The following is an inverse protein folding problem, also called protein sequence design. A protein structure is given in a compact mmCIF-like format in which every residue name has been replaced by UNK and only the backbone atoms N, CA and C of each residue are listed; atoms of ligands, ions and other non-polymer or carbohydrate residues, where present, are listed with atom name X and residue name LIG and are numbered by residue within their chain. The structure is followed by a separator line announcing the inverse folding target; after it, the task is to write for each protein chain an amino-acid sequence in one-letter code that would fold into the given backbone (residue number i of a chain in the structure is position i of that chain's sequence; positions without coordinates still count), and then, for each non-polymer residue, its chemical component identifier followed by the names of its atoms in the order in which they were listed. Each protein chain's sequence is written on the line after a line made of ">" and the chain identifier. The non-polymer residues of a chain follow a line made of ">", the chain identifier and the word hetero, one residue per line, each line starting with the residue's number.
data_IF_877993810502
#
_entry.id   IF_877993810502
#
_cell.length_a   1.000
_cell.length_b   1.000
_cell.length_c   1.000
_cell.angle_alpha   90.00
_cell.angle_beta   90.00
_cell.angle_gamma   90.00
#
_symmetry.space_group_name_H-M   'P 1'
#
loop_
_entity.id
_entity.type
_entity.pdbx_description
1 polymer ?
#
# COMPACT_ATOMS: atom_id res chain seq x y z
N UNK A 1 -83.85 27.20 33.48
CA UNK A 1 -84.19 28.64 33.15
C UNK A 1 -83.09 28.45 32.05
N UNK A 2 -83.09 29.14 30.64
CA UNK A 2 -82.60 29.32 29.65
C UNK A 2 -81.08 30.52 29.54
N UNK A 3 -80.26 30.20 28.87
CA UNK A 3 -79.32 30.53 28.16
C UNK A 3 -78.42 31.95 28.08
N UNK A 4 -77.30 31.95 28.47
CA UNK A 4 -76.33 33.31 27.69
C UNK A 4 -75.44 32.48 26.52
N UNK A 5 -75.89 32.23 25.20
CA UNK A 5 -74.97 31.96 23.97
C UNK A 5 -73.59 33.40 24.31
N UNK A 6 -72.59 33.24 23.54
CA UNK A 6 -72.34 33.84 22.86
C UNK A 6 -70.71 33.16 22.18
N UNK A 7 -71.21 33.56 20.68
CA UNK A 7 -70.06 32.77 19.48
C UNK A 7 -69.43 33.18 18.80
N UNK A 8 -68.51 33.09 18.36
CA UNK A 8 -67.22 33.90 17.22
C UNK A 8 -66.49 32.42 17.74
N UNK A 9 -66.24 31.31 16.67
CA UNK A 9 -66.60 31.52 14.91
C UNK A 9 -65.79 32.99 14.25
N UNK A 10 -64.32 32.76 13.76
CA UNK A 10 -63.98 32.85 12.92
C UNK A 10 -62.08 32.97 12.90
N UNK A 11 -61.95 32.19 11.97
CA UNK A 11 -60.08 32.04 11.93
C UNK A 11 -59.53 30.76 11.70
N UNK A 12 -59.94 29.64 10.58
CA UNK A 12 -59.37 29.00 9.73
C UNK A 12 -57.58 29.70 9.44
N UNK A 13 -56.89 29.03 9.75
CA UNK A 13 -55.34 29.13 9.33
C UNK A 13 -54.97 27.85 8.96
N UNK A 14 -55.38 26.92 8.15
CA UNK A 14 -54.46 25.36 7.66
C UNK A 14 -53.23 26.17 6.95
N UNK A 15 -51.99 26.80 7.38
CA UNK A 15 -51.10 26.38 6.53
C UNK A 15 -49.95 25.44 7.08
N UNK A 16 -49.47 24.80 5.82
CA UNK A 16 -48.14 23.65 6.23
C UNK A 16 -47.22 24.11 6.70
N UNK A 17 -46.27 23.36 6.88
CA UNK A 17 -44.75 23.03 7.17
C UNK A 17 -44.18 23.64 8.44
N UNK A 18 -43.33 23.19 9.04
CA UNK A 18 -42.14 22.49 9.01
C UNK A 18 -41.80 21.67 9.50
N UNK A 19 -41.51 20.01 9.02
CA UNK A 19 -40.02 19.40 9.61
C UNK A 19 -39.50 20.24 10.43
N UNK A 20 -39.16 20.16 11.65
CA UNK A 20 -38.00 20.36 12.12
C UNK A 20 -37.12 19.43 12.35
N UNK A 21 -36.53 19.00 11.25
CA UNK A 21 -34.76 18.82 10.87
C UNK A 21 -34.12 19.96 11.76
N UNK A 22 -34.34 19.51 13.43
CA UNK A 22 -33.11 20.03 13.79
C UNK A 22 -31.83 19.67 13.46
N UNK A 23 -31.32 20.53 12.55
CA UNK A 23 -29.96 20.63 12.33
C UNK A 23 -28.64 20.39 13.73
N UNK A 24 -28.64 19.13 14.08
CA UNK A 24 -27.79 19.24 15.15
C UNK A 24 -26.51 19.03 13.58
N UNK A 25 -25.98 20.06 13.09
CA UNK A 25 -24.78 19.86 12.32
C UNK A 25 -23.63 20.06 12.89
N UNK A 26 -23.69 20.50 14.57
CA UNK A 26 -22.76 21.24 15.33
C UNK A 26 -21.52 20.69 15.25
N UNK A 27 -21.52 19.04 15.53
CA UNK A 27 -20.46 18.14 15.33
C UNK A 27 -19.35 17.98 14.10
N UNK A 28 -19.53 18.49 13.24
CA UNK A 28 -18.41 18.13 12.13
C UNK A 28 -17.80 19.06 11.76
N UNK A 29 -16.86 19.84 13.02
CA UNK A 29 -15.58 20.28 12.86
C UNK A 29 -14.86 19.98 14.23
N UNK A 30 -13.53 19.35 13.50
CA UNK A 30 -12.74 19.42 12.84
C UNK A 30 -11.85 17.50 12.86
N UNK A 31 -12.26 17.25 11.64
CA UNK A 31 -10.86 16.25 11.23
C UNK A 31 -10.73 16.19 10.17
N UNK A 32 -10.08 17.64 9.40
CA UNK A 32 -9.46 17.82 8.95
C UNK A 32 -7.98 17.94 8.73
N UNK A 33 -7.65 17.39 9.86
CA UNK A 33 -6.27 16.42 9.58
C UNK A 33 -6.37 15.31 9.75
N UNK A 34 -7.00 14.43 8.70
CA UNK A 34 -6.23 13.51 8.22
C UNK A 34 -4.78 13.56 7.86
N UNK A 35 -3.74 13.66 8.78
CA UNK A 35 -2.46 14.10 8.43
C UNK A 35 -2.14 13.77 7.04
N UNK A 36 -1.81 15.01 6.23
CA UNK A 36 -1.20 14.77 5.24
C UNK A 36 -0.40 13.93 5.05
N UNK A 37 -0.24 12.52 4.47
CA UNK A 37 0.58 11.83 4.65
C UNK A 37 2.07 12.24 4.10
N UNK A 38 3.03 12.80 4.88
CA UNK A 38 4.27 13.20 4.70
C UNK A 38 4.36 12.56 3.26
N UNK A 39 4.64 13.64 1.80
CA UNK A 39 5.60 12.92 0.96
C UNK A 39 6.46 12.30 1.33
N UNK A 40 6.83 11.41 1.45
CA UNK A 40 8.36 10.73 1.89
C UNK A 40 9.38 11.34 1.08
N UNK A 41 9.88 12.19 1.08
CA UNK A 41 10.73 13.13 1.01
C UNK A 41 12.18 12.80 1.42
N UNK A 42 12.34 11.39 1.11
CA UNK A 42 14.04 10.97 1.38
C UNK A 42 14.82 10.85 0.61
N UNK A 43 14.92 12.40 0.86
CA UNK A 43 16.43 12.82 -0.27
C UNK A 43 17.87 11.94 0.01
N UNK A 44 17.23 10.61 -0.69
CA UNK A 44 18.15 9.56 -1.09
C UNK A 44 18.99 10.05 -2.13
N UNK A 45 20.16 10.53 -1.33
CA UNK A 45 21.13 10.92 -2.89
C UNK A 45 21.66 9.48 -3.70
N UNK A 46 20.90 9.45 -4.31
CA UNK A 46 21.01 8.67 -5.30
C UNK A 46 22.28 8.60 -6.20
N UNK A 47 22.64 9.29 -6.15
CA UNK A 47 23.86 9.65 -6.92
C UNK A 47 25.27 8.98 -6.82
N UNK A 48 25.06 8.35 -5.43
CA UNK A 48 26.64 7.64 -4.86
C UNK A 48 26.26 6.82 -4.32
N UNK A 49 25.40 5.89 -5.26
CA UNK A 49 24.73 4.01 -5.18
C UNK A 49 26.09 3.74 -5.50
N UNK A 50 27.02 2.78 -5.04
CA UNK A 50 27.67 1.89 -5.21
C UNK A 50 26.73 0.59 -5.82
N UNK A 51 26.07 0.45 -7.35
CA UNK A 51 25.52 -0.25 -8.23
C UNK A 51 24.04 -0.49 -7.29
N UNK A 52 23.18 -0.03 -7.91
CA UNK A 52 21.30 -0.26 -7.91
C UNK A 52 21.30 -1.65 -7.64
N UNK A 53 21.98 -2.57 -8.46
CA UNK A 53 21.96 -4.11 -8.10
C UNK A 53 22.35 -4.45 -7.38
N UNK A 54 23.67 -3.94 -6.53
CA UNK A 54 24.05 -4.30 -5.30
C UNK A 54 23.61 -4.02 -3.87
N UNK A 55 22.82 -2.59 -4.07
CA UNK A 55 21.48 -2.85 -3.34
C UNK A 55 20.32 -3.58 -3.35
N UNK A 56 19.86 -3.88 -4.58
CA UNK A 56 18.79 -4.70 -4.40
C UNK A 56 18.96 -6.31 -3.88
N UNK A 57 20.63 -6.55 -4.36
CA UNK A 57 20.72 -8.02 -3.18
C UNK A 57 21.26 -7.94 -2.53
N UNK A 58 21.71 -7.04 -1.85
CA UNK A 58 21.80 -6.82 -0.20
C UNK A 58 20.26 -6.91 0.35
N UNK A 59 19.33 -5.75 0.26
CA UNK A 59 18.05 -5.71 0.58
C UNK A 59 17.50 -7.46 0.38
N UNK A 60 17.76 -8.16 -0.55
CA UNK A 60 17.19 -9.44 -0.94
C UNK A 60 18.28 -10.25 -0.14
N UNK A 61 19.63 -10.08 0.53
CA UNK A 61 20.34 -11.47 0.76
C UNK A 61 19.81 -11.21 2.45
N UNK A 62 20.19 -9.55 2.88
CA UNK A 62 19.35 -9.60 4.48
C UNK A 62 17.94 -9.38 5.01
N UNK A 63 17.35 -9.67 3.72
CA UNK A 63 15.65 -9.41 4.45
C UNK A 63 15.21 -7.98 4.79
N UNK A 64 15.93 -7.04 3.90
CA UNK A 64 15.53 -5.31 4.19
C UNK A 64 14.13 -5.12 3.44
N UNK A 65 12.66 -5.51 3.95
CA UNK A 65 12.08 -5.09 3.03
C UNK A 65 11.75 -3.33 2.53
N UNK A 66 12.45 -2.40 3.74
CA UNK A 66 12.22 -1.04 3.56
C UNK A 66 12.89 -0.82 2.56
N UNK A 67 14.16 -1.26 2.22
CA UNK A 67 15.56 -0.51 1.38
C UNK A 67 14.18 -1.34 0.13
N UNK A 68 14.17 -2.34 -0.13
CA UNK A 68 13.54 -3.10 -1.45
C UNK A 68 12.12 -1.95 -1.85
N UNK A 69 11.77 -1.84 -0.70
CA UNK A 69 10.35 -0.62 -1.05
C UNK A 69 10.88 0.99 -1.44
N UNK A 70 12.05 1.52 -1.14
CA UNK A 70 12.78 2.10 -1.69
C UNK A 70 13.00 1.99 -3.02
N UNK A 71 14.06 0.70 -3.58
CA UNK A 71 14.02 1.06 -4.62
C UNK A 71 13.12 0.79 -5.69
N UNK A 72 11.52 0.01 -4.87
CA UNK A 72 11.10 0.27 -6.20
C UNK A 72 10.32 2.00 -6.28
N UNK A 73 10.00 2.67 -5.26
CA UNK A 73 9.25 3.95 -5.21
C UNK A 73 10.48 4.64 -6.11
N UNK A 74 11.89 4.90 -6.14
CA UNK A 74 12.58 5.19 -7.04
C UNK A 74 12.55 4.35 -8.61
N UNK A 75 12.09 3.48 -8.72
CA UNK A 75 11.49 2.75 -10.15
C UNK A 75 12.13 2.02 -10.39
N UNK A 76 13.48 1.64 -9.60
CA UNK A 76 14.73 1.05 -10.21
C UNK A 76 13.69 -0.49 -10.80
N UNK A 77 14.39 -1.40 -11.66
CA UNK A 77 14.38 -2.36 -12.49
C UNK A 77 14.49 -3.20 -11.26
N UNK A 78 13.38 -4.32 -10.75
CA UNK A 78 14.01 -4.96 -9.66
C UNK A 78 14.16 -6.43 -10.61
N UNK A 79 14.51 -6.52 -11.95
CA UNK A 79 14.58 -7.68 -12.53
C UNK A 79 16.22 -7.43 -12.55
N UNK A 80 16.91 -6.76 -12.36
CA UNK A 80 18.49 -6.76 -12.79
C UNK A 80 19.09 -8.35 -12.05
N UNK A 81 19.94 -8.58 -12.60
CA UNK A 81 20.71 -9.94 -12.40
C UNK A 81 22.27 -9.47 -12.27
N UNK A 82 22.57 -10.26 -11.49
CA UNK A 82 24.41 -10.59 -10.86
C UNK A 82 25.08 -10.66 -11.85
N UNK A 83 26.51 -10.94 -11.52
CA UNK A 83 27.76 -11.91 -11.99
C UNK A 83 27.05 -12.97 -13.11
N UNK A 84 26.54 -13.99 -11.68
CA UNK A 84 25.99 -14.76 -11.84
C UNK A 84 24.77 -15.06 -12.24
N UNK A 85 23.65 -14.46 -13.18
CA UNK A 85 22.54 -14.43 -13.47
C UNK A 85 21.41 -14.32 -12.87
N UNK A 86 21.64 -14.13 -11.63
CA UNK A 86 20.87 -14.25 -10.20
C UNK A 86 20.02 -13.09 -10.30
N UNK A 87 18.31 -13.43 -9.92
CA UNK A 87 18.15 -12.00 -9.47
C UNK A 87 17.53 -11.84 -8.18
N UNK A 88 17.22 -10.85 -7.80
CA UNK A 88 16.85 -10.39 -6.36
C UNK A 88 15.99 -11.45 -5.92
N UNK A 89 15.25 -12.17 -6.48
CA UNK A 89 14.54 -13.63 -5.97
C UNK A 89 15.74 -14.76 -5.84
N UNK A 90 16.26 -15.10 -6.77
CA UNK A 90 17.18 -16.26 -6.07
C UNK A 90 18.12 -16.07 -4.94
N UNK A 91 18.70 -14.50 -4.78
CA UNK A 91 19.03 -14.36 -3.48
C UNK A 91 18.18 -14.69 -2.37
N UNK A 92 17.27 -13.80 -2.49
CA UNK A 92 16.14 -13.51 -1.16
C UNK A 92 15.83 -15.48 -1.20
N UNK A 93 15.61 -16.28 -1.86
CA UNK A 93 15.31 -17.79 -1.51
C UNK A 93 16.32 -18.69 -1.10
N UNK A 94 18.11 -18.10 -1.57
CA UNK A 94 19.11 -18.83 -1.28
C UNK A 94 19.31 -18.45 0.15
N UNK A 95 18.31 -17.21 0.69
CA UNK A 95 18.97 -16.82 2.35
C UNK A 95 17.69 -16.83 3.30
N UNK A 96 16.90 -17.88 2.72
CA UNK A 96 15.21 -18.35 2.99
C UNK A 96 14.42 -16.81 3.85
N UNK A 97 14.81 -16.03 2.61
CA UNK A 97 13.84 -14.62 2.96
C UNK A 97 12.97 -14.11 2.03
N UNK A 98 11.80 -14.96 3.29
CA UNK A 98 10.24 -15.24 3.00
C UNK A 98 9.40 -14.13 2.31
N UNK A 99 9.82 -12.82 3.15
CA UNK A 99 9.40 -11.72 3.41
C UNK A 99 9.48 -11.26 2.07
N UNK A 100 10.82 -11.20 1.57
CA UNK A 100 11.21 -10.30 0.57
C UNK A 100 10.83 -11.15 -0.63
N UNK A 101 10.47 -12.15 -1.05
CA UNK A 101 10.09 -12.82 -2.21
C UNK A 101 8.02 -12.93 -1.75
N UNK A 102 7.74 -12.79 -1.30
CA UNK A 102 6.30 -12.57 -0.92
C UNK A 102 6.16 -10.85 -2.03
N UNK A 103 7.21 -10.25 -1.01
CA UNK A 103 7.27 -8.74 -2.06
C UNK A 103 7.48 -8.27 -3.55
N UNK A 104 8.57 -9.00 -4.05
CA UNK A 104 9.15 -9.91 -4.56
C UNK A 104 8.10 -10.02 -6.04
N UNK A 105 7.53 -10.91 -5.49
CA UNK A 105 6.31 -11.48 -6.29
C UNK A 105 5.08 -10.38 -6.28
N UNK A 106 4.62 -9.68 -5.52
CA UNK A 106 3.64 -8.51 -5.43
C UNK A 106 3.83 -7.48 -6.22
N UNK A 107 5.16 -7.28 -6.32
CA UNK A 107 5.58 -5.73 -6.79
C UNK A 107 5.87 -5.66 -8.33
N UNK A 108 6.37 -7.32 -8.30
CA UNK A 108 6.96 -7.64 -10.08
C UNK A 108 5.74 -9.03 -10.54
N UNK A 109 4.71 -8.78 -9.88
CA UNK A 109 3.51 -9.67 -10.73
C UNK A 109 3.21 -10.07 -12.20
N UNK A 110 3.43 -8.85 -12.92
CA UNK A 110 3.77 -8.92 -14.32
C UNK A 110 4.48 -9.08 -14.78
N UNK A 111 5.78 -9.16 -13.99
CA UNK A 111 6.70 -9.55 -14.79
C UNK A 111 7.64 -10.82 -14.49
N UNK A 112 6.77 -12.10 -14.25
CA UNK A 112 6.90 -13.20 -13.84
C UNK A 112 7.88 -13.59 -13.31
N UNK A 113 8.88 -12.54 -12.41
CA UNK A 113 10.29 -12.98 -12.16
C UNK A 113 11.02 -13.77 -11.57
N UNK A 114 9.45 -15.04 -11.21
CA UNK A 114 10.37 -16.39 -10.52
C UNK A 114 10.22 -17.09 -11.92
N UNK A 115 10.12 -17.00 -12.94
CA UNK A 115 10.48 -18.09 -14.16
C UNK A 115 11.72 -17.57 -14.78
N UNK A 116 12.62 -16.69 -14.42
CA UNK A 116 13.65 -15.96 -15.09
C UNK A 116 14.82 -16.73 -14.03
N UNK A 117 15.87 -17.51 -15.47
CA UNK A 117 16.59 -18.57 -15.00
C UNK A 117 17.92 -17.99 -15.21
N UNK A 118 18.82 -18.60 -13.82
CA UNK A 118 19.94 -17.68 -13.71
C UNK A 118 21.47 -18.42 -14.86
N UNK A 119 22.69 -18.01 -14.61
CA UNK A 119 23.99 -18.92 -15.30
C UNK A 119 23.57 -20.07 -15.77
N UNK A 120 23.07 -20.95 -14.50
CA UNK A 120 23.31 -22.42 -14.36
C UNK A 120 21.78 -22.93 -14.41
N UNK A 121 20.81 -22.29 -15.31
CA UNK A 121 19.61 -22.57 -15.89
C UNK A 121 18.14 -23.20 -15.00
N UNK A 122 19.09 -22.70 -13.89
CA UNK A 122 17.96 -22.36 -12.71
C UNK A 122 17.05 -21.73 -12.11
N UNK A 123 15.90 -21.78 -11.81
CA UNK A 123 15.09 -21.17 -11.49
C UNK A 123 14.81 -20.44 -9.92
N UNK A 124 14.61 -19.94 -9.29
CA UNK A 124 14.52 -19.49 -7.76
C UNK A 124 13.76 -20.72 -7.26
N UNK A 125 13.04 -20.97 -7.76
CA UNK A 125 11.69 -22.31 -7.10
C UNK A 125 12.82 -23.10 -6.94
N UNK A 126 14.01 -23.53 -8.31
CA UNK A 126 14.73 -25.05 -8.34
C UNK A 126 15.99 -24.47 -7.19
N UNK A 127 16.08 -23.61 -7.02
CA UNK A 127 17.36 -23.38 -5.77
C UNK A 127 16.91 -23.74 -4.67
N UNK A 128 15.17 -23.50 -4.11
CA UNK A 128 14.93 -24.22 -3.01
C UNK A 128 14.76 -25.85 -2.94
N UNK A 129 15.03 -26.45 -3.72
CA UNK A 129 14.47 -27.75 -3.50
C UNK A 129 16.07 -28.50 -3.25
N UNK A 130 17.26 -28.02 -4.05
CA UNK A 130 18.49 -28.54 -4.23
C UNK A 130 18.91 -27.95 -2.48
N UNK A 131 18.64 -27.26 -1.70
CA UNK A 131 18.96 -27.13 -0.42
C UNK A 131 18.14 -27.93 0.84
N UNK A 132 17.14 -28.42 0.27
CA UNK A 132 16.10 -29.27 1.11
C UNK A 132 16.90 -30.54 1.52
N UNK A 133 17.58 -31.16 0.52
CA UNK A 133 17.79 -32.93 0.09
C UNK A 133 19.83 -33.30 0.82
N UNK A 134 19.73 -31.85 1.40
CA UNK A 134 21.16 -32.34 2.37
C UNK A 134 20.81 -32.16 3.79
#
# INVERSE_FOLDING_TARGET
>A
MSRRRSLSRFGRKVMFRNRSKSNDRSKRQKSKDRGRAQPISFDYDLSNVVNHLEALMNAARYGNTDLLYKLYIHHIDLKMTDETGNTAMHVAVMNNQQKIVRMLVVLCAPCKIWKIKNNNGLTSTELCTDKKNV
#
